data_IF_626950474255
#
_entry.id   IF_626950474255
#
_cell.length_a   1.000
_cell.length_b   1.000
_cell.length_c   1.000
_cell.angle_alpha   90.00
_cell.angle_beta   90.00
_cell.angle_gamma   90.00
#
_symmetry.space_group_name_H-M   'P 1'
#
loop_
_entity.id
_entity.type
_entity.pdbx_description
1 polymer ?
#
# COMPACT_ATOMS: atom_id res chain seq x y z
N UNK A 1 -24.69 8.69 -3.58
CA UNK A 1 -23.78 7.69 -3.25
C UNK A 1 -23.92 7.86 -1.62
N UNK A 2 -23.34 6.71 -1.14
CA UNK A 2 -22.88 6.56 0.55
C UNK A 2 -21.61 6.03 0.70
N UNK A 3 -21.41 7.08 1.64
CA UNK A 3 -20.34 6.61 2.34
C UNK A 3 -20.64 5.48 3.41
N UNK A 4 -19.79 4.43 3.01
CA UNK A 4 -19.63 3.17 4.66
C UNK A 4 -19.33 3.73 5.33
N UNK A 5 -18.10 4.36 5.23
CA UNK A 5 -17.48 4.84 6.53
C UNK A 5 -16.12 3.27 6.66
N UNK A 6 -15.80 2.59 5.33
CA UNK A 6 -15.41 1.63 5.63
C UNK A 6 -13.77 1.82 4.45
N UNK A 7 -12.81 1.94 4.80
CA UNK A 7 -11.75 2.22 4.18
C UNK A 7 -11.00 0.82 4.10
N UNK A 8 -10.42 0.49 2.69
CA UNK A 8 -9.67 -0.51 2.57
C UNK A 8 -8.48 -0.14 2.04
N UNK A 9 -7.13 -0.86 3.03
CA UNK A 9 -6.27 -0.17 3.23
C UNK A 9 -4.97 -0.99 2.40
N UNK A 10 -4.17 -0.76 1.37
CA UNK A 10 -3.18 -1.49 1.23
C UNK A 10 -1.71 -0.62 1.88
N UNK A 11 -0.86 -1.93 2.37
CA UNK A 11 0.32 -2.06 2.20
C UNK A 11 1.36 -1.20 0.91
N UNK A 12 1.99 -1.14 0.29
CA UNK A 12 3.05 -1.12 -0.75
C UNK A 12 4.25 -2.45 -0.77
N UNK A 13 5.15 -1.91 -0.48
CA UNK A 13 6.29 -3.08 -0.52
C UNK A 13 6.03 -4.25 -0.47
N UNK A 14 6.11 -5.21 -1.20
CA UNK A 14 5.70 -7.18 -1.10
C UNK A 14 4.06 -6.85 -0.77
N UNK A 15 3.45 -5.95 -1.19
CA UNK A 15 1.91 -5.96 -1.63
C UNK A 15 1.05 -5.52 -2.64
N UNK A 16 1.71 -4.28 -3.05
CA UNK A 16 0.90 -4.11 -4.74
C UNK A 16 2.28 -3.60 -5.78
N UNK A 17 3.78 -3.55 -4.94
CA UNK A 17 4.64 -3.41 -5.27
C UNK A 17 5.69 -4.09 -5.24
N UNK A 18 6.72 -5.20 -6.11
CA UNK A 18 7.45 -5.87 -5.62
C UNK A 18 8.98 -5.33 -5.83
N UNK A 19 8.91 -4.36 -4.60
CA UNK A 19 10.25 -4.02 -3.86
C UNK A 19 11.56 -5.19 -3.63
N UNK A 20 10.96 -6.06 -3.26
CA UNK A 20 12.49 -7.41 -2.96
C UNK A 20 12.53 -8.10 -4.15
N UNK A 21 11.68 -8.12 -5.24
CA UNK A 21 12.14 -8.40 -6.81
C UNK A 21 12.41 -7.82 -7.59
N UNK A 22 13.61 -6.94 -6.98
CA UNK A 22 14.43 -5.71 -7.37
C UNK A 22 15.45 -6.60 -7.27
N UNK A 23 16.55 -6.71 -8.09
CA UNK A 23 17.64 -7.54 -8.19
C UNK A 23 18.61 -6.43 -7.33
N UNK A 24 19.46 -7.01 -6.44
CA UNK A 24 20.36 -6.11 -5.29
C UNK A 24 19.53 -4.74 -4.29
N UNK A 25 18.25 -4.73 -4.27
CA UNK A 25 16.94 -4.13 -3.53
C UNK A 25 17.81 -3.75 -2.30
N UNK A 26 18.40 -4.80 -1.27
CA UNK A 26 19.39 -4.01 -0.40
C UNK A 26 20.13 -3.39 -0.32
N UNK A 27 21.01 -3.46 -1.21
CA UNK A 27 22.23 -2.74 -1.47
C UNK A 27 22.15 -1.61 -2.05
N UNK A 28 21.05 -1.28 -2.63
CA UNK A 28 20.43 0.07 -2.94
C UNK A 28 20.22 1.08 -2.00
N UNK A 29 18.83 0.48 -1.43
CA UNK A 29 18.64 1.32 -0.20
C UNK A 29 20.02 1.17 0.52
N UNK A 30 20.93 0.81 0.94
CA UNK A 30 21.84 0.85 1.95
C UNK A 30 23.03 1.89 1.49
N UNK A 31 22.59 2.07 -0.13
CA UNK A 31 23.72 3.31 -0.74
C UNK A 31 23.02 3.94 -0.75
N UNK A 32 21.59 4.63 -0.19
CA UNK A 32 20.83 5.69 -0.37
C UNK A 32 20.10 5.96 -1.62
N UNK A 33 20.13 5.03 -2.59
CA UNK A 33 19.32 5.20 -3.99
C UNK A 33 17.78 4.79 -3.69
N UNK A 34 17.16 4.99 -4.46
CA UNK A 34 15.72 5.27 -4.56
C UNK A 34 15.32 4.07 -5.69
N UNK A 35 16.53 3.27 -6.48
CA UNK A 35 16.30 2.70 -7.81
C UNK A 35 15.09 1.43 -7.25
N UNK A 36 14.80 0.75 -6.12
CA UNK A 36 14.51 -0.24 -6.23
C UNK A 36 12.78 0.15 -6.07
N UNK A 37 12.45 1.43 -5.72
CA UNK A 37 11.34 1.88 -5.01
C UNK A 37 10.41 2.52 -6.53
N UNK A 38 11.43 3.17 -7.41
CA UNK A 38 10.95 3.23 -8.99
C UNK A 38 10.48 2.41 -9.72
N UNK A 39 11.15 1.63 -9.38
CA UNK A 39 11.60 0.46 -10.74
C UNK A 39 10.88 -0.99 -10.16
N UNK A 40 10.60 -1.03 -9.22
CA UNK A 40 9.58 -2.34 -8.53
C UNK A 40 8.28 -2.39 -9.31
N UNK A 41 8.37 -3.99 -9.84
CA UNK A 41 7.55 -4.18 -10.69
C UNK A 41 6.02 -4.57 -10.33
N UNK A 42 4.72 -4.60 -10.79
CA UNK A 42 3.44 -4.89 -9.96
C UNK A 42 3.55 -6.37 -9.13
N UNK A 43 2.84 -6.63 -8.33
CA UNK A 43 2.44 -8.00 -7.94
C UNK A 43 1.42 -8.32 -8.57
N UNK A 44 0.58 -7.05 -8.95
CA UNK A 44 -0.99 -8.08 -9.43
C UNK A 44 -1.21 -7.55 -10.80
N UNK A 45 -2.28 -7.78 -11.25
CA UNK A 45 -2.92 -7.07 -12.53
C UNK A 45 -3.31 -5.78 -12.15
N UNK A 46 -2.65 -4.91 -12.62
CA UNK A 46 -3.27 -3.08 -12.02
C UNK A 46 -4.28 -2.85 -13.10
N UNK A 47 -4.51 -3.26 -13.89
CA UNK A 47 -5.56 -3.01 -14.76
C UNK A 47 -7.05 -3.38 -13.85
N UNK A 48 -6.77 -4.72 -14.07
CA UNK A 48 -8.02 -5.05 -13.03
C UNK A 48 -8.12 -5.12 -11.50
N UNK A 49 -7.14 -4.33 -10.93
CA UNK A 49 -7.23 -4.01 -9.54
C UNK A 49 -8.11 -2.42 -9.12
N UNK A 50 -7.27 -1.69 -10.28
CA UNK A 50 -8.35 -0.50 -10.58
C UNK A 50 -9.63 -0.23 -11.05
N UNK A 51 -10.14 -1.17 -11.49
CA UNK A 51 -11.48 -1.56 -12.09
C UNK A 51 -12.58 -1.78 -10.33
N UNK A 52 -11.85 -2.55 -10.32
CA UNK A 52 -12.54 -2.83 -8.80
C UNK A 52 -12.32 -2.37 -7.38
N UNK A 53 -11.23 -1.44 -7.62
CA UNK A 53 -10.83 -0.50 -6.43
C UNK A 53 -11.69 0.67 -6.69
N UNK A 54 -12.09 1.11 -8.19
CA UNK A 54 -13.24 2.27 -8.65
C UNK A 54 -14.65 1.99 -8.38
N UNK A 55 -14.77 0.88 -8.71
CA UNK A 55 -16.12 0.19 -8.79
C UNK A 55 -16.86 0.47 -7.23
N UNK A 56 -15.37 -0.55 -5.82
CA UNK A 56 -16.07 -0.14 -4.77
C UNK A 56 -16.03 1.20 -4.44
N UNK A 57 -15.06 2.16 -4.55
CA UNK A 57 -15.23 3.36 -4.01
C UNK A 57 -16.83 4.24 -4.38
N UNK A 58 -17.21 3.63 -5.47
CA UNK A 58 -18.57 4.15 -6.19
C UNK A 58 -19.61 3.30 -5.39
N UNK A 59 -19.21 2.25 -5.03
CA UNK A 59 -20.29 1.69 -3.74
C UNK A 59 -20.17 2.08 -3.04
N UNK A 60 -19.47 3.40 -1.72
CA UNK A 60 -18.82 4.05 -0.74
C UNK A 60 -18.01 3.43 0.13
N UNK A 61 -17.21 2.74 -0.47
CA UNK A 61 -15.70 2.57 0.13
C UNK A 61 -15.04 3.57 0.03
N UNK A 62 -14.14 4.28 0.93
CA UNK A 62 -12.97 4.13 0.80
C UNK A 62 -11.57 3.78 0.90
N UNK A 63 -10.38 4.65 0.11
CA UNK A 63 -9.49 3.62 -0.38
C UNK A 63 -7.87 4.39 0.04
N UNK A 64 -7.08 3.77 0.62
CA UNK A 64 -6.06 4.37 1.00
C UNK A 64 -4.55 3.68 0.86
N UNK A 65 -3.50 3.90 0.78
CA UNK A 65 -2.23 3.38 1.19
C UNK A 65 -1.52 3.79 2.60
N UNK A 66 -1.13 2.60 2.94
CA UNK A 66 0.02 2.76 4.31
C UNK A 66 0.89 2.16 4.06
N UNK A 67 2.00 2.78 3.98
CA UNK A 67 3.59 2.49 3.67
C UNK A 67 4.96 3.04 4.67
N UNK A 68 5.60 2.18 4.58
CA UNK A 68 6.53 2.62 5.78
C UNK A 68 8.12 3.01 4.99
N UNK A 69 8.83 4.55 5.03
CA UNK A 69 9.62 4.58 4.65
C UNK A 69 11.23 3.47 5.18
N UNK A 70 11.95 4.01 4.89
CA UNK A 70 12.76 3.11 4.98
C UNK A 70 13.59 2.96 6.49
N UNK A 71 13.85 1.92 7.33
CA UNK A 71 14.20 1.42 8.18
C UNK A 71 15.53 2.50 9.08
N UNK A 72 16.58 2.53 7.98
CA UNK A 72 17.91 3.30 8.08
C UNK A 72 17.82 4.76 7.45
N UNK A 73 17.06 4.90 6.77
CA UNK A 73 17.33 6.08 5.85
C UNK A 73 17.50 7.44 6.68
N UNK A 74 18.37 8.23 5.78
CA UNK A 74 18.34 9.74 6.18
C UNK A 74 16.99 10.89 5.90
N UNK A 75 16.65 11.80 6.39
CA UNK A 75 15.75 12.67 6.16
C UNK A 75 15.65 12.75 4.93
N UNK A 76 16.69 13.11 4.45
CA UNK A 76 16.56 13.46 2.46
C UNK A 76 16.54 11.68 1.72
N UNK A 77 16.99 10.89 2.45
CA UNK A 77 16.32 10.03 1.35
C UNK A 77 15.04 9.09 1.79
N UNK A 78 14.28 9.46 2.82
CA UNK A 78 13.24 9.02 3.41
C UNK A 78 12.34 10.29 2.20
N UNK A 79 12.45 11.58 2.18
CA UNK A 79 12.06 12.28 1.44
C UNK A 79 11.82 11.93 0.17
N UNK A 80 12.93 11.27 -0.64
CA UNK A 80 12.60 10.98 -1.84
C UNK A 80 11.97 9.60 -2.09
N UNK A 81 12.44 8.42 -1.07
CA UNK A 81 11.51 8.04 -0.96
C UNK A 81 10.10 8.12 -0.98
N UNK A 82 9.52 8.61 -0.22
CA UNK A 82 8.04 9.00 -0.29
C UNK A 82 7.51 9.80 -1.73
N UNK A 83 8.30 10.21 -2.39
CA UNK A 83 8.07 11.34 -3.41
C UNK A 83 7.95 10.21 -4.85
N UNK A 84 8.95 9.19 -4.40
CA UNK A 84 8.95 8.10 -4.93
C UNK A 84 8.10 6.60 -5.25
N UNK A 85 7.52 6.53 -4.26
CA UNK A 85 6.11 6.04 -3.72
C UNK A 85 4.78 6.39 -4.18
N UNK A 86 4.43 7.85 -4.03
CA UNK A 86 3.34 8.70 -4.49
C UNK A 86 3.84 8.65 -6.49
N UNK A 87 4.45 9.16 -6.99
CA UNK A 87 4.62 8.70 -8.39
C UNK A 87 4.77 7.88 -8.85
N UNK A 88 4.95 6.26 -8.02
CA UNK A 88 4.79 4.78 -8.43
C UNK A 88 3.03 4.70 -8.91
N UNK A 89 2.63 4.91 -7.54
CA UNK A 89 1.22 5.25 -6.98
C UNK A 89 0.04 5.66 -8.43
N UNK A 90 0.89 6.67 -8.78
CA UNK A 90 0.39 7.76 -10.26
C UNK A 90 0.56 7.55 -11.25
N UNK A 91 1.73 6.76 -11.50
CA UNK A 91 2.26 5.99 -12.52
C UNK A 91 1.10 4.84 -12.68
N UNK A 92 1.41 4.02 -12.19
CA UNK A 92 0.43 2.46 -12.31
C UNK A 92 -0.72 2.01 -12.09
N UNK A 93 -1.47 3.27 -11.22
CA UNK A 93 -2.61 2.97 -10.65
C UNK A 93 -3.11 4.73 -11.05
N UNK A 94 -2.78 5.04 -12.00
CA UNK A 94 -3.58 6.25 -12.37
C UNK A 94 -5.11 7.05 -12.41
N UNK A 95 -6.14 5.86 -12.85
CA UNK A 95 -7.28 6.06 -12.70
C UNK A 95 -8.03 6.14 -11.03
N UNK A 96 -7.17 5.43 -10.29
CA UNK A 96 -7.32 5.11 -8.78
C UNK A 96 -7.31 6.58 -8.14
N UNK A 97 -8.18 6.96 -7.22
CA UNK A 97 -8.48 8.27 -6.00
C UNK A 97 -8.63 7.51 -5.04
N UNK A 98 -7.10 8.20 -4.18
CA UNK A 98 -7.20 7.62 -2.83
C UNK A 98 -7.46 8.52 -2.43
N UNK A 99 -7.98 8.06 -1.20
CA UNK A 99 -8.61 9.21 -0.22
C UNK A 99 -7.44 9.44 0.60
N UNK A 100 -6.74 8.13 1.09
CA UNK A 100 -5.32 8.94 1.51
C UNK A 100 -4.33 8.22 1.14
N UNK A 101 -3.26 8.85 0.98
CA UNK A 101 -2.18 7.90 1.01
C UNK A 101 -0.94 8.00 2.45
N UNK A 102 -0.99 7.30 3.03
CA UNK A 102 -0.04 7.17 4.42
C UNK A 102 1.46 6.53 3.90
N UNK A 103 2.49 7.75 3.96
CA UNK A 103 4.07 7.34 3.63
C UNK A 103 4.14 8.02 4.96
N UNK A 104 4.77 7.01 6.01
CA UNK A 104 4.84 7.38 7.55
C UNK A 104 6.49 6.39 7.73
N UNK A 105 7.21 6.69 9.03
CA UNK A 105 8.23 6.64 9.62
C UNK A 105 8.09 4.33 9.82
N UNK A 106 9.27 3.82 9.70
CA UNK A 106 9.30 2.93 9.53
C UNK A 106 9.02 2.36 11.39
N UNK A 107 7.80 1.19 10.57
CA UNK A 107 7.39 0.98 12.66
C UNK A 107 6.63 1.44 13.27
N UNK A 108 5.56 3.10 12.33
CA UNK A 108 4.32 3.75 12.84
C UNK A 108 3.50 2.10 12.63
N UNK A 109 2.67 2.16 13.66
CA UNK A 109 1.56 1.24 14.14
C UNK A 109 0.36 1.35 13.06
N UNK A 110 0.18 0.00 12.09
CA UNK A 110 -0.59 0.75 10.86
C UNK A 110 -1.82 0.87 11.55
N UNK A 111 -2.36 0.04 12.67
CA UNK A 111 -3.33 0.29 13.40
C UNK A 111 -4.03 1.56 13.98
N UNK A 112 -2.87 2.39 13.88
CA UNK A 112 -3.33 3.46 14.17
C UNK A 112 -4.38 4.46 13.25
N UNK A 113 -4.31 4.08 12.15
CA UNK A 113 -4.98 4.57 11.12
C UNK A 113 -6.90 3.49 10.48
N UNK A 114 -7.17 2.56 11.42
CA UNK A 114 -8.08 2.09 11.41
C UNK A 114 -8.98 2.54 12.38
N UNK A 115 -10.32 3.08 11.71
CA UNK A 115 -10.85 3.69 12.05
C UNK A 115 -12.32 3.10 12.60
N UNK A 116 -12.42 1.68 11.75
CA UNK A 116 -13.39 1.31 11.96
C UNK A 116 -13.19 -0.58 12.26
N UNK A 117 -14.02 -1.37 12.56
CA UNK A 117 -13.76 -2.60 13.04
C UNK A 117 -13.66 -3.23 11.40
N UNK A 118 -14.69 -2.62 10.44
CA UNK A 118 -14.68 -3.55 9.38
C UNK A 118 -13.72 -2.74 7.85
N UNK A 119 -12.54 -1.99 8.77
CA UNK A 119 -11.55 -1.41 7.97
C UNK A 119 -10.71 -2.93 7.45
N UNK A 120 -10.55 -2.91 6.58
CA UNK A 120 -9.56 -3.59 5.51
C UNK A 120 -7.87 -3.58 5.42
N UNK A 121 -7.03 -4.23 5.74
CA UNK A 121 -5.64 -3.81 5.65
C UNK A 121 -5.35 -5.62 4.62
N UNK A 122 -4.76 -5.16 4.08
CA UNK A 122 -3.78 -6.05 3.13
C UNK A 122 -2.31 -5.82 2.93
N UNK A 123 -1.28 -6.68 3.99
CA UNK A 123 -0.30 -6.67 4.11
C UNK A 123 0.40 -7.79 4.23
N UNK A 124 1.65 -8.00 3.35
CA UNK A 124 2.68 -9.14 3.47
C UNK A 124 2.98 -9.43 4.74
N UNK A 125 3.03 -8.21 6.35
CA UNK A 125 4.01 -8.63 7.04
C UNK A 125 2.66 -8.89 8.37
N UNK A 126 3.14 -10.54 8.53
CA UNK A 126 1.97 -11.15 9.50
C UNK A 126 2.42 -10.19 11.15
N UNK A 127 3.03 -9.41 11.54
CA UNK A 127 3.14 -8.81 12.43
C UNK A 127 2.20 -7.29 12.58
N UNK A 128 1.94 -6.93 11.33
CA UNK A 128 0.96 -6.04 10.99
C UNK A 128 -0.48 -6.56 10.76
N UNK A 129 -0.83 -7.80 9.92
CA UNK A 129 -2.11 -8.14 10.18
C UNK A 129 -2.51 -8.46 11.34
N UNK A 130 -1.59 -9.10 12.41
CA UNK A 130 -1.89 -9.36 13.74
C UNK A 130 -2.18 -8.23 14.85
N UNK A 131 -1.86 -7.01 14.59
CA UNK A 131 -1.58 -5.77 15.73
C UNK A 131 -2.78 -5.10 14.54
N UNK A 132 -3.60 -5.09 13.33
CA UNK A 132 -4.46 -4.36 13.06
C UNK A 132 -5.99 -4.54 13.66
N UNK A 133 -6.87 -3.85 13.91
CA UNK A 133 -8.08 -3.99 14.62
C UNK A 133 -9.18 -4.20 13.74
N UNK A 134 -8.72 -4.23 12.74
CA UNK A 134 -9.79 -4.51 11.82
C UNK A 134 -9.78 -5.81 11.18
N UNK A 135 -10.10 -6.00 9.36
CA UNK A 135 -10.38 -6.76 9.22
C UNK A 135 -8.86 -7.10 8.48
N UNK A 136 -8.07 -7.63 8.59
CA UNK A 136 -6.36 -8.19 7.68
C UNK A 136 -6.31 -9.31 6.96
N UNK A 137 -5.31 -8.85 6.29
CA UNK A 137 -5.42 -10.01 5.03
C UNK A 137 -4.02 -10.27 4.26
N UNK A 138 -3.53 -11.58 4.19
CA UNK A 138 -2.12 -11.48 3.45
C UNK A 138 -2.22 -10.92 2.42
N UNK A 139 -1.69 -11.13 1.26
CA UNK A 139 -1.72 -10.86 -0.03
C UNK A 139 -2.07 -11.51 -1.57
N UNK A 140 -2.62 -12.93 -0.84
CA UNK A 140 -2.16 -13.87 -1.84
C UNK A 140 -3.62 -14.42 -2.54
N UNK A 141 -4.78 -13.16 -2.23
CA UNK A 141 -6.09 -13.71 -2.37
C UNK A 141 -6.29 -12.33 -2.67
N UNK A 142 -5.96 -11.44 -2.75
CA UNK A 142 -6.12 -9.73 -2.86
C UNK A 142 -7.87 -9.75 -3.87
N UNK A 143 -7.50 -10.22 -4.44
CA UNK A 143 -8.31 -9.79 -5.24
C UNK A 143 -9.87 -10.95 -5.72
N UNK A 144 -9.98 -12.13 -4.94
CA UNK A 144 -10.76 -12.79 -4.52
C UNK A 144 -11.65 -12.07 -3.36
N UNK A 145 -10.67 -11.26 -2.14
CA UNK A 145 -11.36 -10.74 -1.12
C UNK A 145 -12.39 -9.71 -1.21
N UNK A 146 -11.90 -8.78 -2.23
CA UNK A 146 -12.16 -7.67 -2.92
C UNK A 146 -13.64 -8.17 -3.86
N UNK A 147 -13.51 -8.87 -4.49
CA UNK A 147 -15.02 -9.72 -5.43
C UNK A 147 -15.83 -10.19 -4.05
N UNK A 148 -15.67 -10.01 -3.01
CA UNK A 148 -16.58 -10.61 -1.74
C UNK A 148 -17.29 -10.11 -1.07
N UNK A 149 -16.88 -8.44 -1.08
CA UNK A 149 -17.30 -7.31 -0.34
C UNK A 149 -18.17 -6.55 -0.90
#
# INVERSE_FOLDING_TARGET
MKNLNITINFDMDGTIADLYGVENWLDYLIAGDVFPYENAEPLLRLSALARRLNNLQKNGYNLAVISWLSKSGTDEYNAEVEAVKREWLAKHLPSVKWNAIHIVPYGTPKQNFCGNPLDILFDDEAKNRENWTGRAYDVNNIMEILKEI
#
